data_IF_757716555941
#
_entry.id   IF_757716555941
#
_cell.length_a   1.000
_cell.length_b   1.000
_cell.length_c   1.000
_cell.angle_alpha   90.00
_cell.angle_beta   90.00
_cell.angle_gamma   90.00
#
_symmetry.space_group_name_H-M   'P 1'
#
loop_
_entity.id
_entity.type
_entity.pdbx_description
1 polymer ?
#
# COMPACT_ATOMS: atom_id res chain seq x y z
N UNK A 1 40.45 41.72 12.65
CA UNK A 1 40.32 42.32 14.16
C UNK A 1 39.76 43.64 13.12
N UNK A 2 38.39 44.07 13.62
CA UNK A 2 37.36 45.32 13.24
C UNK A 2 36.75 45.46 11.84
N UNK A 3 35.57 44.96 12.11
CA UNK A 3 34.42 45.03 11.19
C UNK A 3 34.03 47.25 11.23
N UNK A 4 33.90 47.97 10.36
CA UNK A 4 33.41 49.04 10.31
C UNK A 4 32.06 49.37 9.88
N UNK A 5 31.09 50.20 10.28
CA UNK A 5 29.94 49.95 10.06
C UNK A 5 29.72 51.41 9.29
N UNK A 6 28.76 51.34 8.18
CA UNK A 6 28.53 52.85 7.22
C UNK A 6 27.25 53.62 8.30
N UNK A 7 27.22 54.47 7.67
CA UNK A 7 26.57 55.48 8.69
C UNK A 7 25.19 55.76 8.16
N UNK A 8 24.18 56.75 9.02
CA UNK A 8 23.16 56.67 8.81
C UNK A 8 22.58 57.92 7.89
N UNK A 9 21.93 57.97 6.94
CA UNK A 9 20.89 58.85 5.80
C UNK A 9 20.31 59.53 6.18
N UNK A 10 20.48 60.50 6.77
CA UNK A 10 19.17 61.49 7.35
C UNK A 10 18.76 62.33 5.92
N UNK A 11 17.27 62.22 5.15
CA UNK A 11 16.53 62.98 4.34
C UNK A 11 14.89 62.93 4.97
N UNK A 12 14.59 64.25 4.98
CA UNK A 12 13.30 64.58 5.39
C UNK A 12 11.86 63.96 4.57
N UNK A 13 11.20 63.01 5.41
CA UNK A 13 9.76 62.69 4.89
C UNK A 13 9.10 63.73 4.07
N UNK A 14 8.50 63.56 2.65
CA UNK A 14 7.63 63.92 2.38
C UNK A 14 6.31 62.92 1.89
N UNK A 15 5.41 63.63 2.37
CA UNK A 15 3.73 62.87 2.68
C UNK A 15 3.24 62.53 1.23
N UNK A 16 2.61 62.06 0.91
CA UNK A 16 1.51 61.27 -0.06
C UNK A 16 0.37 60.71 0.65
N UNK A 17 -0.70 61.47 -0.31
CA UNK A 17 -1.83 61.47 0.80
C UNK A 17 -3.33 60.08 1.47
N UNK A 18 -3.60 60.77 2.36
CA UNK A 18 -4.46 59.76 3.35
C UNK A 18 -5.75 59.95 2.16
N UNK A 19 -5.69 59.08 1.70
CA UNK A 19 -7.75 59.01 1.30
C UNK A 19 -8.00 57.62 1.98
N UNK A 20 -9.27 57.82 2.80
CA UNK A 20 -10.47 56.57 3.19
C UNK A 20 -10.42 55.56 2.97
N UNK A 21 -10.52 54.64 4.12
CA UNK A 21 -10.77 53.57 5.00
C UNK A 21 -12.00 52.77 3.30
N UNK A 22 -11.34 52.13 2.40
CA UNK A 22 -12.49 51.23 1.43
C UNK A 22 -12.40 49.47 2.41
N UNK A 23 -13.38 49.66 2.67
CA UNK A 23 -14.03 48.17 3.30
C UNK A 23 -12.90 47.15 3.04
N UNK A 24 -12.26 46.13 3.48
CA UNK A 24 -12.29 45.16 3.23
C UNK A 24 -13.11 44.50 2.91
N UNK A 25 -13.50 44.14 1.63
CA UNK A 25 -15.04 43.02 0.82
C UNK A 25 -14.35 41.39 1.37
N UNK A 26 -15.00 40.76 2.20
CA UNK A 26 -14.68 39.92 2.58
C UNK A 26 -14.92 38.92 1.15
N UNK A 27 -14.04 38.39 1.32
CA UNK A 27 -13.60 37.45 0.09
C UNK A 27 -15.00 36.26 0.36
N UNK A 28 -16.25 36.03 -0.03
CA UNK A 28 -17.13 34.97 0.53
C UNK A 28 -16.23 33.41 0.06
N UNK A 29 -15.93 32.48 0.92
CA UNK A 29 -15.38 31.34 0.38
C UNK A 29 -16.13 31.10 -0.73
N UNK A 30 -15.39 30.81 -1.90
CA UNK A 30 -15.63 29.95 -3.14
C UNK A 30 -16.97 28.96 -2.83
N UNK A 31 -17.94 29.21 -3.10
CA UNK A 31 -19.22 28.52 -3.69
C UNK A 31 -18.79 27.23 -3.29
N UNK A 32 -18.75 26.35 -2.09
CA UNK A 32 -18.76 24.89 -1.58
C UNK A 32 -19.55 23.92 -2.73
N UNK A 33 -18.60 23.52 -3.58
CA UNK A 33 -19.26 22.26 -4.54
C UNK A 33 -20.16 21.48 -3.04
N UNK A 34 -21.01 20.35 -3.73
CA UNK A 34 -21.25 19.44 -2.64
C UNK A 34 -20.72 18.60 -2.85
N UNK A 35 -19.65 18.34 -1.87
CA UNK A 35 -18.55 17.39 -1.44
C UNK A 35 -19.18 16.14 -1.45
N UNK A 36 -19.57 15.22 -2.67
CA UNK A 36 -19.38 14.26 -2.84
C UNK A 36 -18.57 13.28 -1.89
N UNK A 37 -19.00 12.33 -1.19
CA UNK A 37 -18.48 11.76 0.06
C UNK A 37 -18.10 10.48 -1.20
N UNK A 38 -16.67 10.28 -1.35
CA UNK A 38 -15.96 9.48 -2.41
C UNK A 38 -15.65 7.96 -1.42
N UNK A 39 -17.01 7.35 -1.75
CA UNK A 39 -16.79 5.85 -0.90
C UNK A 39 -15.38 5.19 -2.17
N UNK A 40 -14.13 5.58 -1.48
CA UNK A 40 -12.97 5.21 -2.28
C UNK A 40 -13.25 3.78 -2.03
N UNK A 41 -12.83 3.40 -1.04
CA UNK A 41 -12.97 1.89 -0.79
C UNK A 41 -13.74 0.65 -1.48
N UNK A 42 -15.34 1.01 -1.27
CA UNK A 42 -16.62 0.47 -2.14
C UNK A 42 -16.07 0.73 -3.64
N UNK A 43 -15.29 1.90 -4.32
CA UNK A 43 -14.74 1.52 -5.75
C UNK A 43 -14.08 0.54 -5.47
N UNK A 44 -13.01 0.29 -5.04
CA UNK A 44 -11.69 -0.19 -5.35
C UNK A 44 -11.90 -1.98 -5.03
N UNK A 45 -12.95 -2.33 -3.81
CA UNK A 45 -13.72 -3.38 -4.21
C UNK A 45 -14.22 -4.06 -5.23
N UNK A 46 -14.98 -2.58 -5.84
CA UNK A 46 -15.18 -3.22 -7.17
C UNK A 46 -14.81 -3.09 -8.47
N UNK A 47 -12.95 -3.59 -8.24
CA UNK A 47 -12.31 -4.03 -9.06
C UNK A 47 -12.47 -5.16 -8.72
N UNK A 48 -12.17 -5.71 -7.45
CA UNK A 48 -11.60 -7.14 -6.83
C UNK A 48 -12.88 -8.32 -7.16
N UNK A 49 -14.46 -8.04 -6.58
CA UNK A 49 -15.30 -8.46 -7.15
C UNK A 49 -16.48 -8.41 -7.94
N UNK A 50 -16.71 -9.01 -8.89
CA UNK A 50 -17.20 -9.22 -9.90
C UNK A 50 -19.25 -8.47 -10.22
N UNK A 51 -19.64 -8.85 -8.95
CA UNK A 51 -21.01 -8.46 -8.46
C UNK A 51 -21.12 -6.35 -8.29
N UNK A 52 -21.98 -6.38 -8.90
CA UNK A 52 -22.25 -4.76 -9.39
C UNK A 52 -23.68 -4.48 -8.22
N UNK A 53 -24.58 -5.11 -8.20
CA UNK A 53 -25.27 -5.29 -7.68
C UNK A 53 -25.10 -5.44 -5.83
N UNK A 54 -25.25 -4.23 -5.29
CA UNK A 54 -24.84 -4.32 -3.68
C UNK A 54 -26.25 -5.26 -2.98
N UNK A 55 -26.25 -5.47 -2.37
CA UNK A 55 -27.44 -6.29 -1.32
C UNK A 55 -27.18 -5.35 -0.10
N UNK A 56 -28.30 -5.19 0.65
CA UNK A 56 -28.13 -4.17 2.07
C UNK A 56 -28.15 -5.32 2.89
N UNK A 57 -28.06 -6.46 2.57
CA UNK A 57 -28.12 -7.29 3.55
C UNK A 57 -27.42 -8.64 3.31
N UNK A 58 -26.88 -9.25 4.44
CA UNK A 58 -25.80 -10.19 4.26
C UNK A 58 -25.92 -11.60 3.73
N UNK A 59 -26.15 -12.95 2.97
CA UNK A 59 -26.33 -13.83 2.62
C UNK A 59 -25.67 -14.77 3.50
N UNK A 60 -25.84 -16.41 3.75
CA UNK A 60 -25.14 -17.12 4.41
C UNK A 60 -23.78 -17.07 4.56
N UNK A 61 -23.20 -16.94 3.09
CA UNK A 61 -22.15 -17.20 2.67
C UNK A 61 -21.02 -16.24 3.76
N UNK A 62 -21.26 -14.79 3.45
CA UNK A 62 -21.11 -13.62 3.56
C UNK A 62 -21.28 -13.31 5.53
N UNK A 63 -22.38 -13.76 5.94
CA UNK A 63 -22.37 -14.31 7.85
C UNK A 63 -21.87 -15.47 8.12
N UNK A 64 -21.20 -16.15 7.49
CA UNK A 64 -20.72 -17.25 7.68
C UNK A 64 -18.88 -16.96 7.80
N UNK A 65 -18.44 -16.10 6.66
CA UNK A 65 -17.41 -15.48 6.96
C UNK A 65 -17.28 -14.66 7.81
N UNK A 66 -18.09 -13.90 8.31
CA UNK A 66 -18.02 -12.87 9.28
C UNK A 66 -17.92 -13.40 10.98
N UNK A 67 -18.00 -14.82 11.02
CA UNK A 67 -18.02 -15.58 11.98
C UNK A 67 -16.65 -15.41 12.16
N UNK A 68 -15.80 -16.19 11.19
CA UNK A 68 -14.84 -16.53 10.55
C UNK A 68 -13.93 -15.71 10.97
N UNK A 69 -13.94 -14.08 10.46
CA UNK A 69 -12.91 -13.07 10.59
C UNK A 69 -12.94 -12.54 11.98
N UNK A 70 -14.40 -12.39 12.92
CA UNK A 70 -14.29 -12.53 14.12
C UNK A 70 -13.86 -13.40 15.19
N UNK A 71 -13.91 -14.18 14.80
CA UNK A 71 -13.15 -15.91 15.49
C UNK A 71 -11.85 -15.36 15.15
N UNK A 72 -11.50 -15.11 13.92
CA UNK A 72 -9.81 -14.96 13.78
C UNK A 72 -9.45 -13.80 14.65
N UNK A 73 -9.65 -12.77 14.71
CA UNK A 73 -9.29 -11.56 15.23
C UNK A 73 -9.45 -11.92 17.10
N UNK A 74 -10.27 -13.10 17.40
CA UNK A 74 -9.88 -12.91 18.54
C UNK A 74 -8.59 -14.03 19.16
N UNK A 75 -8.33 -15.20 17.81
CA UNK A 75 -7.05 -15.82 18.24
C UNK A 75 -6.25 -15.56 17.01
N UNK A 76 -5.21 -15.01 16.96
CA UNK A 76 -4.21 -15.03 16.29
C UNK A 76 -3.28 -16.22 15.85
N UNK A 77 -3.25 -16.70 16.57
CA UNK A 77 -2.53 -18.63 16.30
C UNK A 77 -3.76 -19.27 15.06
N UNK A 78 -5.25 -19.34 15.38
CA UNK A 78 -5.74 -19.69 14.59
C UNK A 78 -5.61 -19.16 12.94
N UNK A 79 -5.97 -17.86 12.57
CA UNK A 79 -5.12 -17.51 11.60
C UNK A 79 -4.05 -17.19 11.22
N UNK A 80 -2.69 -17.23 11.61
CA UNK A 80 -1.13 -17.74 10.88
C UNK A 80 -1.47 -19.19 10.62
N UNK A 81 -1.96 -19.84 11.66
CA UNK A 81 -1.36 -21.40 11.31
C UNK A 81 -2.52 -22.27 10.33
N UNK A 82 -3.76 -21.36 10.53
CA UNK A 82 -4.86 -22.47 9.52
C UNK A 82 -5.42 -21.12 7.93
N UNK A 83 -4.90 -19.95 8.18
CA UNK A 83 -5.28 -18.85 6.87
C UNK A 83 -4.27 -18.82 6.41
N UNK A 84 -2.93 -18.26 7.08
CA UNK A 84 -2.14 -17.49 6.16
C UNK A 84 -0.47 -18.36 6.99
N UNK A 85 -0.02 -19.09 6.35
CA UNK A 85 1.45 -19.72 6.97
C UNK A 85 2.42 -18.29 6.47
N UNK A 86 3.41 -18.20 7.39
CA UNK A 86 4.79 -17.59 7.05
C UNK A 86 5.22 -18.14 6.75
N UNK A 87 6.40 -18.53 5.71
CA UNK A 87 7.69 -19.42 5.19
C UNK A 87 8.24 -18.95 6.23
N UNK A 88 9.09 -20.20 7.32
CA UNK A 88 10.21 -19.58 8.01
C UNK A 88 11.29 -19.01 7.68
N UNK A 89 11.32 -19.45 6.18
CA UNK A 89 12.82 -18.29 5.52
C UNK A 89 12.52 -16.91 5.56
N UNK A 90 11.73 -16.25 5.21
CA UNK A 90 11.33 -15.05 5.26
C UNK A 90 12.01 -14.02 6.49
N UNK A 91 11.33 -14.30 8.31
CA UNK A 91 11.43 -14.13 9.01
C UNK A 91 13.37 -14.31 9.50
N UNK A 92 13.60 -15.48 8.78
CA UNK A 92 15.22 -15.82 9.29
C UNK A 92 16.76 -14.82 8.12
N UNK A 93 15.28 -14.92 7.20
CA UNK A 93 16.41 -13.73 5.74
C UNK A 93 15.84 -12.63 6.29
N UNK A 94 14.54 -11.86 6.68
CA UNK A 94 14.62 -10.34 7.14
C UNK A 94 15.78 -9.87 8.27
N UNK A 95 15.70 -10.81 9.11
CA UNK A 95 17.46 -10.48 10.16
C UNK A 95 18.13 -10.27 9.37
N UNK A 96 18.51 -11.44 8.40
CA UNK A 96 20.20 -11.03 7.94
C UNK A 96 20.30 -9.90 6.62
N UNK A 97 19.00 -9.91 6.37
CA UNK A 97 19.20 -8.79 4.88
C UNK A 97 18.85 -7.05 6.18
N UNK A 98 18.44 -6.98 6.69
CA UNK A 98 18.37 -5.86 7.91
C UNK A 98 19.49 -5.74 8.45
N UNK A 99 20.74 -6.50 8.26
CA UNK A 99 21.95 -6.41 8.87
C UNK A 99 23.32 -5.61 7.75
N UNK A 100 23.02 -4.90 7.85
CA UNK A 100 24.19 -4.17 6.74
C UNK A 100 25.67 -4.63 7.05
N UNK A 101 26.16 -5.36 8.09
CA UNK A 101 27.44 -6.10 8.10
C UNK A 101 27.10 -7.16 7.11
N UNK A 102 26.31 -7.94 6.93
CA UNK A 102 26.08 -9.27 6.50
C UNK A 102 26.69 -8.96 5.17
N UNK A 103 27.80 -9.46 4.70
CA UNK A 103 28.50 -10.22 3.37
C UNK A 103 27.36 -10.47 2.08
N UNK A 104 27.35 -9.75 1.19
CA UNK A 104 27.06 -9.58 -0.23
C UNK A 104 27.00 -10.96 -0.59
N UNK A 105 27.77 -11.70 -0.96
CA UNK A 105 28.22 -12.98 -0.63
C UNK A 105 27.61 -14.20 0.20
N UNK A 106 27.58 -14.15 1.05
CA UNK A 106 26.60 -14.23 2.74
C UNK A 106 25.19 -14.48 2.22
N UNK A 107 24.60 -13.42 1.50
CA UNK A 107 22.98 -12.91 0.95
C UNK A 107 23.08 -13.76 -0.77
N UNK A 108 23.63 -13.53 -1.24
CA UNK A 108 23.45 -14.46 -2.68
C UNK A 108 23.44 -16.03 -2.09
N UNK A 109 24.53 -16.57 -1.46
CA UNK A 109 24.26 -17.89 -1.40
C UNK A 109 23.22 -18.58 -0.51
N UNK A 110 22.46 -16.65 0.49
CA UNK A 110 21.25 -17.70 0.90
C UNK A 110 20.22 -18.08 -0.04
N UNK A 111 20.02 -16.93 -1.33
CA UNK A 111 18.98 -17.10 -2.37
C UNK A 111 19.26 -17.87 -2.82
N UNK A 112 20.20 -18.58 -3.16
CA UNK A 112 21.02 -19.68 -4.04
C UNK A 112 20.80 -20.68 -3.93
N UNK A 113 20.31 -20.88 -2.44
CA UNK A 113 20.13 -21.91 -1.88
C UNK A 113 18.48 -22.83 -2.17
N UNK A 114 17.82 -21.61 -2.62
CA UNK A 114 16.08 -21.21 -3.34
C UNK A 114 15.98 -21.38 -4.81
N UNK A 115 16.52 -22.33 -5.40
CA UNK A 115 16.20 -22.00 -7.03
C UNK A 115 14.82 -21.38 -7.30
N UNK A 116 13.65 -21.67 -6.56
CA UNK A 116 12.89 -20.82 -6.74
C UNK A 116 12.64 -19.70 -6.35
N UNK A 117 13.32 -19.09 -5.65
CA UNK A 117 13.44 -17.67 -5.05
C UNK A 117 14.47 -17.12 -5.86
N UNK A 118 15.43 -17.53 -6.36
CA UNK A 118 16.47 -17.43 -7.50
C UNK A 118 15.33 -17.11 -8.65
N UNK A 119 14.97 -17.85 -9.09
CA UNK A 119 14.04 -17.31 -10.65
C UNK A 119 13.06 -16.36 -10.28
N UNK A 120 12.31 -16.24 -9.08
CA UNK A 120 11.46 -14.79 -9.00
C UNK A 120 11.84 -13.58 -8.69
N UNK A 121 12.99 -13.56 -8.06
CA UNK A 121 14.13 -12.84 -7.84
C UNK A 121 14.37 -11.98 -9.27
N UNK A 122 15.13 -13.10 -10.20
CA UNK A 122 15.66 -12.73 -11.53
C UNK A 122 14.23 -12.16 -12.58
N UNK A 123 13.26 -12.68 -12.19
CA UNK A 123 12.07 -11.91 -12.64
C UNK A 123 11.39 -11.10 -12.45
N UNK A 124 11.84 -10.64 -11.39
CA UNK A 124 11.55 -9.10 -10.41
C UNK A 124 12.64 -8.37 -10.97
N UNK A 125 14.10 -8.51 -11.37
CA UNK A 125 14.94 -7.78 -11.93
C UNK A 125 14.88 -7.16 -13.71
N UNK A 126 14.38 -8.54 -14.33
CA UNK A 126 14.01 -8.05 -15.18
C UNK A 126 12.21 -7.38 -16.06
N UNK A 127 11.84 -7.46 -14.93
CA UNK A 127 10.38 -6.68 -15.07
C UNK A 127 10.34 -5.52 -15.45
N UNK A 128 9.43 -4.99 -16.84
CA UNK A 128 9.57 -3.44 -17.43
C UNK A 128 9.86 -2.76 -16.46
N UNK A 129 8.98 -2.31 -15.10
CA UNK A 129 9.05 -1.55 -13.78
C UNK A 129 11.02 -1.09 -13.39
N UNK A 130 11.61 -2.58 -13.09
CA UNK A 130 12.89 -2.51 -12.68
C UNK A 130 13.76 -2.64 -13.63
N UNK A 131 14.10 -2.65 -14.52
CA UNK A 131 14.77 -3.02 -15.59
C UNK A 131 15.64 -1.76 -15.82
N UNK A 132 16.85 -2.07 -15.97
CA UNK A 132 17.38 -1.18 -16.23
C UNK A 132 18.47 -0.54 -17.55
N UNK A 133 18.37 -1.78 -17.75
CA UNK A 133 18.82 -1.87 -19.20
C UNK A 133 18.29 -2.44 -19.96
N UNK A 134 18.74 -2.53 -21.68
CA UNK A 134 17.93 -3.46 -22.30
C UNK A 134 18.32 -4.96 -22.58
N UNK A 135 20.10 -5.17 -21.28
CA UNK A 135 20.23 -6.61 -21.59
C UNK A 135 19.61 -7.33 -20.09
N UNK A 136 18.98 -8.23 -20.54
CA UNK A 136 18.57 -9.34 -19.51
C UNK A 136 19.88 -9.60 -18.18
N UNK A 137 18.83 -9.53 -16.93
CA UNK A 137 19.45 -9.86 -16.06
C UNK A 137 19.77 -11.27 -15.65
N UNK A 138 20.47 -12.02 -16.30
CA UNK A 138 20.81 -13.56 -16.75
C UNK A 138 21.78 -14.49 -15.15
N UNK A 139 22.14 -13.37 -13.77
CA UNK A 139 22.20 -14.04 -12.71
C UNK A 139 22.05 -13.25 -11.40
N UNK A 140 22.12 -13.72 -10.41
CA UNK A 140 21.73 -12.73 -9.15
C UNK A 140 23.57 -11.85 -8.60
N UNK A 141 24.30 -12.25 -9.24
CA UNK A 141 25.66 -11.53 -9.53
C UNK A 141 25.35 -10.52 -9.89
N UNK A 142 25.23 -10.60 -11.53
CA UNK A 142 24.81 -9.14 -12.37
C UNK A 142 23.85 -8.30 -11.66
N UNK A 143 22.20 -9.18 -10.88
CA UNK A 143 21.56 -8.55 -10.70
C UNK A 143 21.58 -7.15 -9.42
N UNK A 144 22.98 -7.79 -8.34
CA UNK A 144 23.02 -7.38 -7.17
C UNK A 144 24.43 -5.69 -8.17
N UNK A 145 24.91 -6.39 -9.05
CA UNK A 145 25.94 -5.32 -9.76
C UNK A 145 25.20 -3.81 -10.42
N UNK A 146 23.84 -4.51 -11.30
CA UNK A 146 23.21 -3.64 -11.85
C UNK A 146 22.33 -3.12 -10.99
N UNK A 147 22.01 -3.20 -9.65
CA UNK A 147 20.43 -2.92 -9.02
C UNK A 147 20.95 -2.46 -7.61
N UNK A 148 21.88 -2.65 -7.22
CA UNK A 148 22.30 -2.85 -5.87
C UNK A 148 21.85 -3.67 -4.75
N UNK A 149 22.21 -3.44 -3.92
CA UNK A 149 21.84 -4.26 -2.78
C UNK A 149 21.15 -4.25 -2.08
N UNK A 150 20.57 -3.33 -2.56
CA UNK A 150 19.06 -3.25 -0.93
C UNK A 150 17.64 -3.76 -1.96
N UNK A 151 17.74 -3.23 -3.82
CA UNK A 151 16.97 -3.50 -5.00
C UNK A 151 17.17 -5.28 -4.77
N UNK A 152 17.87 -6.16 -3.82
CA UNK A 152 17.91 -7.28 -4.03
C UNK A 152 17.29 -7.57 -2.88
N UNK A 153 17.42 -7.44 -1.74
CA UNK A 153 16.86 -7.15 -0.32
C UNK A 153 15.22 -7.10 -0.19
N UNK A 154 14.97 -6.01 -1.53
CA UNK A 154 13.50 -5.75 -1.83
C UNK A 154 12.65 -6.83 -2.51
N UNK A 155 13.36 -7.18 -3.16
CA UNK A 155 13.50 -8.46 -4.50
C UNK A 155 12.92 -9.62 -3.40
N UNK A 156 14.12 -9.64 -2.70
CA UNK A 156 13.68 -11.23 -1.92
C UNK A 156 12.47 -11.14 -0.87
N UNK A 157 12.54 -9.98 -0.66
CA UNK A 157 11.15 -9.82 0.16
C UNK A 157 9.98 -10.21 -0.41
N UNK A 158 10.01 -9.55 -2.04
CA UNK A 158 8.75 -9.29 -2.75
C UNK A 158 8.52 -11.07 -3.38
N UNK A 159 9.57 -11.71 -3.63
CA UNK A 159 9.34 -13.21 -4.08
C UNK A 159 9.19 -13.82 -3.11
N UNK A 160 8.88 -13.47 -1.50
CA UNK A 160 8.85 -14.29 -0.50
C UNK A 160 7.58 -13.97 -0.08
N UNK A 161 7.11 -12.78 -0.24
CA UNK A 161 5.86 -12.36 -0.06
C UNK A 161 4.51 -12.46 -0.80
N UNK A 162 5.25 -12.67 -2.01
CA UNK A 162 4.14 -14.20 -3.36
C UNK A 162 3.80 -15.12 -2.93
N UNK A 163 4.78 -15.70 -2.20
CA UNK A 163 4.09 -16.88 -2.03
C UNK A 163 2.66 -16.97 -0.47
N UNK A 164 2.88 -16.09 0.01
CA UNK A 164 2.21 -15.78 0.72
C UNK A 164 0.53 -15.14 0.60
N UNK A 165 0.85 -14.42 -0.67
CA UNK A 165 -0.01 -13.45 -1.29
C UNK A 165 -0.97 -14.34 -2.59
N UNK A 166 -0.07 -15.57 -3.27
CA UNK A 166 -0.45 -16.17 -4.46
C UNK A 166 -1.61 -17.26 -3.62
N UNK A 167 -3.19 -16.92 -3.89
CA UNK A 167 -4.27 -17.28 -3.86
C UNK A 167 -4.91 -17.63 -5.12
N UNK A 168 -4.76 -19.36 -5.79
CA UNK A 168 -5.08 -19.29 -7.41
C UNK A 168 -6.75 -20.55 -7.06
N UNK A 169 -7.64 -19.51 -6.38
CA UNK A 169 -8.66 -20.15 -7.39
C UNK A 169 -9.88 -19.81 -7.85
N UNK A 170 -10.61 -21.50 -8.86
CA UNK A 170 -10.67 -20.92 -9.73
C UNK A 170 -12.16 -19.62 -9.86
N UNK A 171 -12.03 -19.44 -8.78
CA UNK A 171 -13.65 -18.80 -9.03
C UNK A 171 -13.36 -16.97 -8.70
N UNK A 172 -11.83 -16.78 -7.96
CA UNK A 172 -11.77 -15.41 -8.31
C UNK A 172 -10.02 -15.23 -8.82
N UNK A 173 -10.26 -15.57 -9.92
CA UNK A 173 -8.83 -15.28 -10.03
C UNK A 173 -8.29 -14.07 -10.50
N UNK A 174 -9.05 -12.81 -10.28
CA UNK A 174 -8.70 -11.87 -10.61
C UNK A 174 -8.20 -11.02 -9.07
N UNK A 175 -9.22 -11.41 -7.88
CA UNK A 175 -8.46 -10.87 -6.55
C UNK A 175 -7.52 -10.85 -6.16
N UNK A 176 -6.48 -12.45 -6.11
CA UNK A 176 -5.29 -12.27 -6.06
C UNK A 176 -4.22 -11.58 -6.75
N UNK A 177 -4.71 -11.45 -8.41
CA UNK A 177 -3.74 -11.15 -9.10
C UNK A 177 -4.34 -9.12 -8.80
N UNK A 178 -5.34 -8.61 -8.62
CA UNK A 178 -5.11 -7.45 -8.40
C UNK A 178 -4.78 -6.73 -6.93
N UNK A 179 -5.39 -7.52 -5.79
CA UNK A 179 -4.24 -7.30 -4.35
C UNK A 179 -2.87 -7.48 -4.68
N UNK A 180 -2.10 -8.67 -5.45
CA UNK A 180 -0.93 -8.68 -5.33
C UNK A 180 -0.30 -7.15 -6.20
N UNK A 181 -0.75 -6.85 -7.45
CA UNK A 181 -0.16 -5.89 -8.10
C UNK A 181 -0.43 -4.74 -7.07
N UNK A 182 -1.90 -4.36 -6.45
CA UNK A 182 -2.23 -2.89 -5.32
C UNK A 182 -1.02 -3.14 -4.25
N UNK A 183 -0.47 -4.27 -3.34
CA UNK A 183 0.53 -4.57 -2.33
C UNK A 183 1.90 -3.76 -3.56
N UNK A 184 2.07 -4.38 -4.28
CA UNK A 184 3.03 -4.08 -4.88
C UNK A 184 3.39 -2.53 -5.32
N UNK A 185 2.38 -2.03 -5.66
CA UNK A 185 2.51 -0.82 -6.31
C UNK A 185 2.69 0.25 -4.78
N UNK A 186 1.51 0.33 -3.67
CA UNK A 186 1.96 0.67 -2.43
C UNK A 186 3.41 0.57 -2.00
N UNK A 187 3.94 -0.69 -2.10
CA UNK A 187 5.21 -0.90 -1.51
C UNK A 187 6.51 -0.34 -2.56
N UNK A 188 6.21 -0.19 -3.64
CA UNK A 188 6.78 0.62 -4.12
C UNK A 188 6.62 2.23 -3.81
N UNK A 189 5.59 2.72 -4.61
CA UNK A 189 4.97 4.25 -3.65
C UNK A 189 5.53 4.26 -2.22
N UNK A 190 5.51 3.46 -1.51
CA UNK A 190 5.36 4.22 0.13
C UNK A 190 7.56 4.10 0.02
N UNK A 191 7.88 2.88 -0.75
CA UNK A 191 9.78 3.44 -0.36
C UNK A 191 10.36 4.35 -1.42
N UNK A 192 9.72 5.51 -2.31
CA UNK A 192 9.54 6.47 -3.00
C UNK A 192 9.44 8.00 -1.99
N UNK A 193 7.94 7.50 -1.36
CA UNK A 193 7.28 8.63 -0.65
C UNK A 193 8.29 8.99 0.83
N UNK A 194 9.41 8.44 1.31
CA UNK A 194 9.87 8.49 2.32
C UNK A 194 11.67 8.35 2.10
N UNK A 195 12.09 9.37 2.96
CA UNK A 195 14.04 9.85 3.04
C UNK A 195 14.38 8.28 4.07
N UNK A 196 14.02 8.23 5.14
CA UNK A 196 13.96 7.56 6.34
C UNK A 196 14.33 6.49 6.13
N UNK A 197 13.04 5.02 5.95
CA UNK A 197 13.02 3.91 5.99
C UNK A 197 12.47 3.76 4.64
N UNK A 198 12.80 3.74 3.41
CA UNK A 198 12.53 3.19 2.51
C UNK A 198 12.24 1.68 2.44
N UNK A 199 13.18 0.88 3.06
CA UNK A 199 12.87 -0.49 2.75
C UNK A 199 12.11 -0.95 4.30
N UNK A 200 11.88 -0.65 5.40
CA UNK A 200 10.49 -0.96 6.19
C UNK A 200 9.78 -0.55 5.33
N UNK A 201 9.11 1.30 4.71
CA UNK A 201 7.93 1.07 4.51
C UNK A 201 7.73 0.49 2.92
N UNK A 202 8.85 -0.10 2.17
CA UNK A 202 8.44 -0.90 1.47
C UNK A 202 8.12 -2.14 1.65
N UNK A 203 8.36 -2.75 2.53
CA UNK A 203 7.92 -4.18 3.38
C UNK A 203 6.63 -3.87 4.37
N UNK A 204 6.10 -2.78 4.43
CA UNK A 204 5.11 -2.42 4.96
C UNK A 204 4.23 -2.15 3.88
N UNK A 205 4.33 -2.14 2.77
CA UNK A 205 3.59 -1.53 1.94
C UNK A 205 3.09 -3.19 1.17
N UNK A 206 4.27 -3.82 1.60
CA UNK A 206 4.23 -5.08 1.07
C UNK A 206 3.25 -6.22 2.44
N UNK A 207 3.00 -5.87 3.33
CA UNK A 207 2.30 -6.24 4.63
C UNK A 207 0.89 -5.89 4.44
N UNK A 208 0.48 -4.60 4.25
CA UNK A 208 -0.80 -4.22 4.72
C UNK A 208 -1.90 -4.21 4.05
N UNK A 209 -1.93 -5.21 3.25
CA UNK A 209 -3.60 -6.22 2.61
C UNK A 209 -3.10 -7.73 2.82
N UNK A 210 -2.22 -8.07 4.05
CA UNK A 210 -2.48 -9.65 4.17
C UNK A 210 -3.07 -10.10 4.70
N UNK A 211 -4.01 -9.23 5.87
CA UNK A 211 -5.23 -9.07 5.92
C UNK A 211 -6.68 -9.59 5.08
N UNK A 212 -6.65 -8.70 4.27
CA UNK A 212 -7.61 -9.14 2.76
C UNK A 212 -7.59 -10.19 2.41
N UNK A 213 -6.08 -10.92 2.20
CA UNK A 213 -5.47 -12.09 1.91
C UNK A 213 -6.47 -13.09 2.66
N UNK A 214 -6.45 -12.97 3.93
CA UNK A 214 -6.48 -13.56 5.47
C UNK A 214 -8.33 -13.49 5.03
N UNK A 215 -8.67 -12.84 4.68
CA UNK A 215 -10.41 -12.38 5.24
C UNK A 215 -10.76 -13.61 3.50
N UNK A 216 -10.17 -13.21 2.68
CA UNK A 216 -10.22 -14.00 1.43
C UNK A 216 -10.01 -15.83 1.47
N UNK A 217 -9.23 -15.89 2.08
CA UNK A 217 -9.15 -17.36 1.98
C UNK A 217 -10.37 -18.11 3.48
N UNK A 218 -10.60 -17.42 3.89
CA UNK A 218 -11.92 -17.72 5.04
C UNK A 218 -12.81 -17.35 3.94
N UNK A 219 -13.28 -16.81 2.87
CA UNK A 219 -14.30 -16.83 2.21
C UNK A 219 -14.17 -18.02 1.31
N UNK A 220 -13.10 -18.29 0.40
CA UNK A 220 -13.31 -19.71 0.01
C UNK A 220 -12.80 -20.79 0.72
N UNK A 221 -12.87 -20.50 1.77
CA UNK A 221 -13.68 -21.70 2.65
C UNK A 221 -14.98 -22.01 3.06
N UNK A 222 -15.82 -21.10 3.39
CA UNK A 222 -17.13 -20.61 3.70
C UNK A 222 -17.86 -21.00 2.30
N UNK A 223 -16.94 -20.48 1.07
CA UNK A 223 -17.84 -20.95 -0.85
C UNK A 223 -17.38 -22.40 -0.42
N UNK A 224 -16.74 -23.66 0.02
CA UNK A 224 -16.94 -24.89 -0.17
C UNK A 224 -18.27 -25.52 0.20
N UNK A 225 -18.92 -24.56 0.82
CA UNK A 225 -20.33 -24.77 1.97
C UNK A 225 -21.44 -24.17 1.48
N UNK A 226 -21.36 -23.03 0.27
CA UNK A 226 -21.88 -22.39 -0.30
C UNK A 226 -23.39 -22.77 -0.93
N UNK A 227 -24.57 -22.31 -0.89
CA UNK A 227 -25.54 -22.65 -1.75
C UNK A 227 -24.89 -22.13 -3.24
N UNK A 228 -25.52 -22.52 -4.59
CA UNK A 228 -24.86 -22.35 -5.86
C UNK A 228 -25.19 -21.47 -6.67
N UNK A 229 -24.79 -20.59 -7.03
CA UNK A 229 -25.11 -19.19 -7.20
C UNK A 229 -24.79 -17.73 -5.92
N UNK A 230 -24.65 -18.08 -4.68
CA UNK A 230 -23.85 -17.34 -3.82
C UNK A 230 -22.98 -16.39 -3.70
N UNK A 231 -23.08 -14.82 -4.05
CA UNK A 231 -21.45 -14.65 -3.85
C UNK A 231 -21.20 -13.31 -3.20
N UNK A 232 -20.43 -12.82 -2.70
CA UNK A 232 -20.64 -11.77 -2.16
C UNK A 232 -20.16 -10.69 -2.70
N UNK A 233 -21.59 -9.88 -2.20
CA UNK A 233 -22.51 -8.53 -2.91
C UNK A 233 -23.00 -7.65 -2.19
N UNK A 234 -22.81 -8.00 -0.65
CA UNK A 234 -23.25 -7.33 0.06
C UNK A 234 -22.27 -5.70 0.63
N UNK A 235 -22.78 -4.57 1.01
CA UNK A 235 -22.44 -3.33 1.27
C UNK A 235 -21.25 -3.64 2.61
N UNK A 236 -22.13 -4.48 3.66
CA UNK A 236 -21.44 -5.17 5.37
C UNK A 236 -20.45 -5.76 4.86
N UNK A 237 -20.49 -6.56 3.34
CA UNK A 237 -19.17 -7.63 3.40
C UNK A 237 -17.83 -6.57 3.06
N UNK A 238 -18.33 -5.80 1.75
CA UNK A 238 -16.97 -4.83 1.72
C UNK A 238 -16.51 -3.53 2.81
N UNK A 239 -18.02 -3.31 3.65
CA UNK A 239 -17.45 -2.75 5.12
C UNK A 239 -16.29 -3.86 6.10
N UNK A 240 -16.58 -4.88 6.10
CA UNK A 240 -15.87 -5.93 6.91
C UNK A 240 -14.87 -5.74 6.58
N UNK A 241 -14.45 -5.81 4.94
CA UNK A 241 -13.34 -6.09 4.53
C UNK A 241 -12.15 -4.66 4.91
N UNK A 242 -12.64 -3.58 4.66
CA UNK A 242 -12.06 -2.38 4.93
C UNK A 242 -11.74 -2.01 6.07
N UNK A 243 -12.83 -2.46 7.37
CA UNK A 243 -12.65 -1.66 8.69
C UNK A 243 -11.44 -3.10 9.57
N UNK A 244 -11.46 -4.42 8.88
CA UNK A 244 -10.92 -5.75 9.62
C UNK A 244 -9.98 -5.96 8.99
N UNK A 245 -9.12 -5.59 7.64
CA UNK A 245 -8.12 -6.30 7.22
C UNK A 245 -6.95 -5.83 7.69
N UNK A 246 -7.02 -4.84 8.29
CA UNK A 246 -5.64 -3.86 8.51
C UNK A 246 -5.67 -4.26 10.23
N UNK A 247 -5.98 -4.81 10.68
CA UNK A 247 -5.93 -5.29 12.07
C UNK A 247 -5.94 -6.63 12.46
N UNK A 248 -6.35 -6.95 11.05
CA UNK A 248 -6.08 -8.54 10.61
C UNK A 248 -4.33 -8.71 10.35
N UNK A 249 -3.75 -7.85 9.84
CA UNK A 249 -2.59 -7.51 9.78
C UNK A 249 -1.65 -7.37 10.57
N UNK A 250 -2.08 -6.28 11.30
CA UNK A 250 -1.09 -6.29 12.53
C UNK A 250 -1.34 -7.07 13.24
N UNK A 251 -2.10 -7.80 13.61
CA UNK A 251 -2.43 -9.43 14.22
C UNK A 251 -1.17 -10.66 13.62
N UNK A 252 -1.09 -10.72 12.34
CA UNK A 252 -0.43 -11.37 12.00
C UNK A 252 1.03 -10.76 11.80
N UNK A 253 1.32 -9.65 11.57
CA UNK A 253 2.72 -9.12 11.36
C UNK A 253 3.32 -9.53 13.19
N UNK A 254 2.48 -9.26 14.41
CA UNK A 254 2.91 -9.70 15.34
C UNK A 254 3.30 -10.93 15.49
N UNK A 255 2.32 -11.93 15.14
CA UNK A 255 2.07 -13.35 15.11
C UNK A 255 4.03 -13.85 14.63
N UNK A 256 4.09 -13.25 13.53
CA UNK A 256 4.91 -13.72 12.69
C UNK A 256 6.45 -13.25 13.38
N UNK A 257 6.33 -12.71 14.46
CA UNK A 257 7.52 -12.04 15.01
C UNK A 257 8.24 -11.21 14.37
N UNK A 258 7.40 -10.29 13.43
CA UNK A 258 8.40 -9.23 12.98
C UNK A 258 8.81 -7.85 13.62
N UNK A 259 9.44 -6.91 13.63
CA UNK A 259 9.70 -5.97 14.35
C UNK A 259 8.55 -5.34 14.73
N UNK A 260 8.47 -4.82 15.95
CA UNK A 260 6.96 -4.09 16.35
C UNK A 260 6.88 -3.10 15.50
N UNK A 261 7.28 -2.45 15.15
CA UNK A 261 7.57 -1.28 14.02
C UNK A 261 6.24 -1.78 13.30
N UNK A 262 6.09 -2.86 12.70
CA UNK A 262 5.34 -2.78 11.85
C UNK A 262 3.65 -3.72 12.17
N UNK A 263 3.81 -3.91 13.19
CA UNK A 263 2.49 -3.92 14.17
C UNK A 263 1.93 -2.94 14.57
N UNK A 264 2.80 -1.82 14.97
CA UNK A 264 2.42 -0.75 15.48
C UNK A 264 1.67 0.27 14.35
N UNK A 265 2.45 0.25 13.26
CA UNK A 265 2.00 1.40 12.29
C UNK A 265 0.37 0.48 11.56
N UNK A 266 0.83 -1.11 11.44
CA UNK A 266 -0.66 -1.40 10.69
C UNK A 266 -2.03 -1.00 12.08
N UNK A 267 -1.27 -1.20 12.92
CA UNK A 267 -2.28 -0.43 13.90
C UNK A 267 -3.17 0.29 13.82
N UNK A 268 -2.00 1.16 13.62
CA UNK A 268 -2.49 3.13 13.46
C UNK A 268 -3.34 2.87 11.97
N UNK A 269 -2.92 2.27 10.85
CA UNK A 269 -3.53 2.32 9.74
C UNK A 269 -5.31 1.57 9.84
N UNK A 270 -5.38 0.85 10.78
CA UNK A 270 -6.64 0.25 11.49
C UNK A 270 -7.59 1.34 11.75
N UNK A 271 -6.95 2.28 12.51
CA UNK A 271 -7.76 3.63 12.31
C UNK A 271 -8.64 4.22 11.86
N UNK A 272 -9.55 4.04 11.24
CA UNK A 272 -9.99 4.24 9.83
C UNK A 272 -11.11 5.37 10.00
N UNK A 273 -11.15 5.89 11.00
CA UNK A 273 -11.80 7.20 10.91
C UNK A 273 -10.88 8.97 11.45
N UNK A 274 -9.65 8.33 11.32
CA UNK A 274 -8.30 9.45 11.08
C UNK A 274 -7.31 9.39 10.04
N UNK A 275 -6.90 10.22 9.66
CA UNK A 275 -6.13 9.82 8.73
C UNK A 275 -4.24 10.26 9.56
N UNK A 276 -3.44 8.75 9.53
CA UNK A 276 -2.00 8.46 10.24
C UNK A 276 -1.68 9.82 10.12
N UNK A 277 -1.07 10.69 11.32
CA UNK A 277 0.44 11.10 11.54
C UNK A 277 1.57 11.09 11.63
N UNK A 278 2.41 11.67 10.62
CA UNK A 278 3.60 10.88 11.14
C UNK A 278 3.95 9.66 10.78
N UNK A 279 5.12 9.14 10.55
CA UNK A 279 5.83 8.06 10.52
C UNK A 279 5.31 7.22 9.23
N UNK A 280 5.52 5.62 9.32
CA UNK A 280 5.30 5.01 8.37
C UNK A 280 4.09 4.85 7.95
N UNK A 281 3.17 4.69 9.15
CA UNK A 281 1.83 4.87 8.74
C UNK A 281 1.04 5.80 7.92
N UNK A 282 1.68 7.18 7.71
CA UNK A 282 1.12 8.35 7.36
C UNK A 282 1.44 8.13 5.30
N UNK A 283 2.88 7.00 5.33
CA UNK A 283 3.61 7.16 3.77
C UNK A 283 2.44 5.96 3.83
N UNK A 284 2.48 5.24 4.23
CA UNK A 284 1.52 3.70 3.38
C UNK A 284 0.21 4.49 3.46
N UNK A 285 -0.47 5.15 4.52
CA UNK A 285 -1.88 5.36 3.80
C UNK A 285 -1.64 6.31 2.32
N UNK A 286 -1.17 7.58 2.40
CA UNK A 286 -0.51 8.19 1.13
C UNK A 286 -0.62 7.28 -0.16
N UNK A 287 0.32 6.06 0.03
CA UNK A 287 0.56 5.30 -0.80
C UNK A 287 -0.44 4.54 -1.38
N UNK A 288 -1.29 3.71 -0.30
CA UNK A 288 -2.38 3.32 -0.37
C UNK A 288 -3.60 4.03 -1.33
N UNK A 289 -4.03 5.17 -1.00
CA UNK A 289 -4.55 6.09 -1.81
C UNK A 289 -4.34 6.41 -3.41
N UNK A 290 -2.76 6.63 -3.65
CA UNK A 290 -2.01 6.59 -5.03
C UNK A 290 -2.75 5.57 -5.54
N UNK A 291 -2.51 4.14 -5.46
CA UNK A 291 -2.56 2.84 -5.90
C UNK A 291 -3.85 2.64 -6.35
N UNK A 292 -4.48 3.15 -5.36
CA UNK A 292 -6.06 2.67 -5.40
C UNK A 292 -6.83 4.03 -6.66
N UNK A 293 -5.92 5.08 -6.45
CA UNK A 293 -6.59 6.05 -7.54
C UNK A 293 -5.71 5.79 -9.07
N UNK A 294 -5.08 4.98 -8.70
CA UNK A 294 -4.28 4.63 -9.97
C UNK A 294 -5.13 3.06 -11.04
N UNK A 295 -5.32 2.50 -10.46
CA UNK A 295 -6.17 1.24 -10.60
C UNK A 295 -7.36 1.54 -10.88
N UNK A 296 -7.93 2.30 -9.89
CA UNK A 296 -9.52 2.80 -10.57
C UNK A 296 -9.53 3.81 -11.87
N UNK A 297 -8.25 5.16 -11.79
CA UNK A 297 -8.82 5.76 -12.57
C UNK A 297 -8.28 4.61 -13.99
N UNK A 298 -7.51 3.38 -14.20
CA UNK A 298 -7.11 2.58 -15.50
C UNK A 298 -8.27 1.85 -16.16
N UNK A 299 -9.28 1.81 -14.69
CA UNK A 299 -10.25 1.08 -15.18
C UNK A 299 -11.45 1.70 -15.55
N UNK A 300 -11.43 3.12 -15.81
CA UNK A 300 -12.80 3.91 -15.83
C UNK A 300 -13.59 4.16 -14.99
N UNK A 301 -12.84 3.90 -13.78
CA UNK A 301 -14.19 4.11 -12.83
C UNK A 301 -14.05 5.52 -11.85
N UNK A 302 -13.43 5.81 -11.95
CA UNK A 302 -12.68 7.56 -11.16
C UNK A 302 -13.05 8.70 -12.52
N UNK A 303 -13.88 9.60 -11.92
CA UNK A 303 -14.37 10.56 -12.66
C UNK A 303 -12.50 11.92 -12.32
N UNK A 304 -12.43 12.70 -13.35
CA UNK A 304 -11.72 13.63 -13.16
C UNK A 304 -11.68 14.23 -11.95
N UNK A 305 -12.75 14.64 -11.36
CA UNK A 305 -13.07 15.40 -10.21
C UNK A 305 -13.29 14.45 -8.97
N UNK A 306 -13.20 13.54 -9.29
CA UNK A 306 -13.17 12.93 -7.68
C UNK A 306 -11.63 12.07 -7.52
N UNK A 307 -11.12 12.16 -8.99
CA UNK A 307 -9.14 11.68 -8.77
C UNK A 307 -8.79 13.34 -8.49
N UNK A 308 -9.23 14.43 -8.86
CA UNK A 308 -8.44 15.56 -7.91
C UNK A 308 -8.74 15.61 -7.15
N UNK A 309 -9.55 15.77 -6.22
CA UNK A 309 -9.87 15.46 -4.72
C UNK A 309 -8.97 14.02 -3.79
N UNK A 310 -8.94 13.15 -4.29
CA UNK A 310 -8.19 12.32 -3.75
C UNK A 310 -6.56 12.23 -3.81
N UNK A 311 -6.06 13.18 -4.94
CA UNK A 311 -5.03 13.13 -4.91
C UNK A 311 -4.33 14.82 -3.87
N UNK A 312 -5.39 15.63 -3.73
CA UNK A 312 -5.39 16.37 -2.98
C UNK A 312 -5.48 16.12 -1.63
N UNK A 313 -5.94 14.90 -1.22
CA UNK A 313 -5.99 14.56 -0.23
C UNK A 313 -4.54 13.56 0.52
N UNK A 314 -4.09 12.76 -0.85
CA UNK A 314 -2.25 12.56 -0.55
C UNK A 314 -1.61 13.37 -0.47
N UNK A 315 -1.83 14.43 -0.80
CA UNK A 315 -0.89 15.74 -0.87
C UNK A 315 0.39 15.39 -2.44
N UNK A 316 -0.41 15.12 -3.71
CA UNK A 316 0.18 14.87 -4.95
C UNK A 316 -0.45 15.88 -5.75
N UNK A 317 0.08 16.40 -6.48
CA UNK A 317 -0.24 17.05 -7.65
C UNK A 317 -0.55 16.36 -8.86
N UNK A 318 -1.39 16.64 -9.66
CA UNK A 318 -1.61 15.81 -10.71
C UNK A 318 -0.84 15.53 -11.74
N UNK A 319 -0.09 16.84 -12.29
CA UNK A 319 1.59 16.10 -12.89
C UNK A 319 2.09 14.84 -12.33
N UNK A 320 2.44 15.00 -11.43
CA UNK A 320 2.78 13.89 -10.78
C UNK A 320 2.36 12.53 -10.54
N UNK A 321 1.09 12.65 -10.51
CA UNK A 321 -0.39 11.46 -10.41
C UNK A 321 0.46 11.07 -11.55
N UNK A 322 0.18 11.75 -13.02
CA UNK A 322 0.29 10.96 -14.42
C UNK A 322 1.28 10.51 -14.62
N UNK A 323 2.21 11.02 -14.20
CA UNK A 323 3.97 10.30 -14.23
C UNK A 323 4.30 8.81 -13.48
N UNK A 324 3.71 9.17 -12.36
CA UNK A 324 3.69 8.09 -11.46
C UNK A 324 2.69 6.95 -11.73
N UNK A 325 1.57 7.30 -12.24
CA UNK A 325 0.87 6.40 -13.09
C UNK A 325 0.73 5.67 -14.53
N UNK A 326 1.79 6.07 -14.92
CA UNK A 326 2.83 5.48 -16.08
C UNK A 326 3.56 4.19 -15.21
N UNK A 327 4.14 4.24 -14.53
CA UNK A 327 5.11 3.19 -13.90
C UNK A 327 4.16 2.39 -13.30
N UNK A 328 3.31 2.60 -12.97
CA UNK A 328 2.24 1.73 -11.75
C UNK A 328 1.31 0.52 -12.62
N UNK A 329 1.24 1.50 -13.85
CA UNK A 329 0.26 0.19 -15.03
C UNK A 329 1.01 -0.39 -15.23
N UNK A 330 2.97 -0.86 -15.40
CA UNK A 330 3.72 -1.83 -15.28
C UNK A 330 3.51 -2.98 -14.57
N UNK A 331 2.73 -2.80 -13.34
CA UNK A 331 3.20 -4.45 -12.26
C UNK A 331 1.86 -4.92 -12.56
#
# INVERSE_FOLDING_TARGET
MVVEKPTSFNGPMEQLPIHSTEQIAEVKPATSFPVVAIDLSALFYSLLFPSTQLSGSANELEKSVFRRVEAALASPKAIAERVLKMPTQVAALDKQLADENTDTKALLALIEKDPVLSVEVLKLCNSPLFRRSDKDVTSLQLALVQLGRDQIRRFVTTAMMRKIIDVKPIYFRRFGSQIWRHSMQVAFLASELTDEDPDSAFLLGLLHDVGKIAIFKLLLEAFKQAEPGEQPCSSLFRQVMTTKSLSLSALLARYWQLPSLFESELSRLAVVDSKPAGGLAEVIWRANLISECSMLFEAGKLQPDQLNRLLFDAGMERAAFDDIHKKLVLF
#
